data_IF_018930526402
#
_entry.id   IF_018930526402
#
_cell.length_a   1.000
_cell.length_b   1.000
_cell.length_c   1.000
_cell.angle_alpha   90.00
_cell.angle_beta   90.00
_cell.angle_gamma   90.00
#
_symmetry.space_group_name_H-M   'P 1'
#
loop_
_entity.id
_entity.type
_entity.pdbx_description
1 polymer ?
#
# COMPACT_ATOMS: atom_id res chain seq x y z
N UNK A 1 -5.71 -6.72 -9.12
CA UNK A 1 -5.26 -5.86 -7.61
C UNK A 1 -4.24 -5.01 -7.93
N UNK A 2 -4.20 -4.13 -6.83
CA UNK A 2 -3.10 -3.03 -6.85
C UNK A 2 -2.59 -3.48 -5.78
N UNK A 3 -1.55 -3.52 -5.29
CA UNK A 3 -0.78 -4.12 -3.89
C UNK A 3 0.15 -3.30 -3.81
N UNK A 4 0.63 -3.21 -2.53
CA UNK A 4 1.95 -2.45 -1.70
C UNK A 4 2.84 -3.61 -1.07
N UNK A 5 3.92 -3.33 -1.36
CA UNK A 5 4.71 -4.42 -0.88
C UNK A 5 5.01 -4.09 0.62
N UNK A 6 5.11 -4.58 1.67
CA UNK A 6 5.32 -4.41 2.87
C UNK A 6 7.00 -4.09 3.41
N UNK A 7 7.92 -4.79 2.40
CA UNK A 7 9.42 -4.38 2.19
C UNK A 7 9.95 -3.61 1.62
N UNK A 8 9.18 -3.17 0.53
CA UNK A 8 9.71 -2.51 -0.48
C UNK A 8 9.29 -1.43 -0.67
N UNK A 9 7.93 -1.20 -0.29
CA UNK A 9 6.89 -0.02 -0.20
C UNK A 9 6.79 -0.01 -1.81
N UNK A 10 6.95 -0.18 -2.70
CA UNK A 10 6.42 -0.88 -3.86
C UNK A 10 5.36 -1.12 -4.19
N UNK A 11 4.40 -0.79 -5.22
CA UNK A 11 3.55 -0.79 -6.10
C UNK A 11 3.76 -2.52 -6.98
N UNK A 12 2.72 -3.62 -6.69
CA UNK A 12 3.19 -4.55 -7.32
C UNK A 12 1.52 -4.90 -7.98
N UNK A 13 1.63 -5.68 -9.20
CA UNK A 13 0.28 -5.89 -9.74
C UNK A 13 -0.20 -6.97 -9.47
N UNK A 14 -1.05 -7.79 -9.24
CA UNK A 14 -1.63 -9.21 -9.45
C UNK A 14 -2.99 -9.18 -10.32
N UNK A 15 -2.79 -10.33 -11.27
CA UNK A 15 -4.10 -10.69 -11.79
C UNK A 15 -5.12 -10.83 -10.81
N UNK A 16 -6.43 -10.61 -11.01
CA UNK A 16 -7.49 -11.30 -10.43
C UNK A 16 -7.77 -12.27 -11.09
N UNK A 17 -8.38 -13.57 -9.96
CA UNK A 17 -8.43 -13.34 -8.47
C UNK A 17 -7.27 -13.45 -8.19
N UNK A 18 -6.80 -12.37 -6.92
CA UNK A 18 -5.16 -13.18 -6.29
C UNK A 18 -5.23 -13.77 -5.74
N UNK A 19 -3.93 -14.87 -5.63
CA UNK A 19 -3.82 -16.30 -5.33
C UNK A 19 -4.66 -15.94 -3.65
N UNK A 20 -4.81 -16.98 -3.15
CA UNK A 20 -4.98 -17.65 -2.01
C UNK A 20 -3.99 -17.20 -0.82
N UNK A 21 -3.13 -17.59 -1.31
CA UNK A 21 -1.49 -18.12 -0.44
C UNK A 21 -1.30 -15.92 -0.27
N UNK A 22 -1.54 -15.32 -1.30
CA UNK A 22 -0.94 -14.16 -1.36
C UNK A 22 -1.77 -13.45 0.05
N UNK A 23 -1.37 -13.70 1.44
CA UNK A 23 -1.51 -12.46 2.52
C UNK A 23 -1.18 -11.21 2.56
N UNK A 24 -2.67 -10.47 1.89
CA UNK A 24 -2.61 -8.82 2.24
C UNK A 24 -3.03 -8.48 3.75
N UNK A 25 -3.09 -6.92 3.84
CA UNK A 25 -3.74 -6.50 4.75
C UNK A 25 -4.28 -5.47 3.94
N UNK A 26 -6.15 -4.91 4.47
CA UNK A 26 -6.32 -3.91 3.90
C UNK A 26 -6.53 -2.78 4.53
N UNK A 27 -5.57 -2.00 4.20
CA UNK A 27 -5.27 -0.17 4.51
C UNK A 27 -7.24 0.71 4.59
N UNK A 28 -7.61 0.22 5.44
CA UNK A 28 -9.50 0.93 5.34
C UNK A 28 -9.09 2.09 6.34
N UNK A 29 -8.59 3.27 5.07
CA UNK A 29 -9.23 4.49 5.48
C UNK A 29 -8.55 5.77 4.78
N UNK A 30 -9.41 6.60 4.50
CA UNK A 30 -9.46 7.82 3.49
C UNK A 30 -8.80 8.82 4.38
N UNK A 31 -7.85 9.96 3.96
CA UNK A 31 -7.37 10.88 4.79
C UNK A 31 -7.55 12.30 4.93
N UNK A 32 -7.01 12.51 5.92
CA UNK A 32 -6.50 13.86 6.09
C UNK A 32 -5.59 14.85 4.95
N UNK A 33 -5.35 15.83 4.90
CA UNK A 33 -4.24 16.59 4.02
C UNK A 33 -3.15 15.52 3.60
N UNK A 34 -2.83 15.90 2.41
CA UNK A 34 -1.94 15.38 1.40
C UNK A 34 -1.52 14.00 1.62
N UNK A 35 -2.78 12.78 1.14
CA UNK A 35 -2.77 11.79 0.38
C UNK A 35 -2.23 11.27 -0.51
N UNK A 36 -1.24 9.93 -0.11
CA UNK A 36 -0.87 9.04 -1.41
C UNK A 36 -1.58 8.45 -2.13
N UNK A 37 -1.88 8.88 -3.79
CA UNK A 37 -2.35 8.46 -4.92
C UNK A 37 -1.80 7.45 -5.42
N UNK A 38 -2.43 6.87 -6.41
CA UNK A 38 -1.87 6.39 -7.25
C UNK A 38 -0.44 6.46 -7.63
N UNK A 39 -0.61 7.70 -8.99
CA UNK A 39 0.62 8.45 -9.37
C UNK A 39 2.00 9.26 -8.92
N UNK A 40 1.36 9.34 -7.03
CA UNK A 40 2.71 9.23 -6.18
C UNK A 40 3.52 7.65 -5.84
N UNK A 41 2.29 6.64 -6.06
CA UNK A 41 3.15 5.66 -5.65
C UNK A 41 4.15 5.06 -7.31
N UNK A 42 4.30 5.15 -8.31
CA UNK A 42 5.11 5.12 -9.16
C UNK A 42 5.93 5.52 -9.32
N UNK A 43 5.97 7.04 -8.64
CA UNK A 43 7.75 7.64 -8.06
C UNK A 43 7.85 7.33 -6.87
N UNK A 44 8.19 6.70 -5.80
CA UNK A 44 8.79 6.55 -4.75
C UNK A 44 9.36 7.60 -4.01
N UNK A 45 10.16 8.78 -4.78
CA UNK A 45 10.45 9.57 -4.30
C UNK A 45 9.57 10.74 -3.78
N UNK A 46 8.43 11.06 -5.12
CA UNK A 46 7.11 11.70 -4.47
C UNK A 46 6.91 11.02 -3.21
N UNK A 47 5.97 10.06 -3.28
CA UNK A 47 5.23 9.39 -2.48
C UNK A 47 6.24 9.33 -0.93
N UNK A 48 7.16 9.77 -1.34
CA UNK A 48 7.63 9.78 0.28
C UNK A 48 7.72 11.16 1.34
N UNK A 49 7.96 12.05 0.00
CA UNK A 49 7.01 13.63 0.36
C UNK A 49 6.30 14.03 1.23
N UNK A 50 4.67 13.08 0.81
CA UNK A 50 3.82 13.25 1.07
C UNK A 50 3.45 12.71 2.93
N UNK A 51 2.67 13.61 3.54
CA UNK A 51 2.32 12.85 4.96
C UNK A 51 1.31 12.04 4.71
N UNK A 52 0.31 11.12 3.82
CA UNK A 52 0.00 10.26 3.46
C UNK A 52 1.09 9.11 3.58
N UNK A 53 2.37 9.06 3.13
CA UNK A 53 3.62 8.40 3.08
C UNK A 53 3.92 7.89 4.57
N UNK A 54 3.68 8.16 5.70
CA UNK A 54 3.83 7.72 7.03
C UNK A 54 2.93 6.66 7.52
N UNK A 55 1.73 6.84 7.10
CA UNK A 55 1.19 5.88 7.62
C UNK A 55 0.82 4.57 7.00
N UNK A 56 0.94 4.23 5.25
CA UNK A 56 1.64 3.64 4.13
C UNK A 56 2.97 2.74 5.44
N UNK A 57 4.21 3.29 5.68
CA UNK A 57 4.88 3.18 6.35
C UNK A 57 5.15 2.28 7.81
N UNK A 58 4.09 2.71 9.09
CA UNK A 58 3.18 2.28 10.04
C UNK A 58 2.60 1.10 10.05
N UNK A 59 2.20 1.31 8.96
CA UNK A 59 0.78 -0.10 8.29
C UNK A 59 2.02 -1.38 7.60
N UNK A 60 2.08 -0.50 6.74
CA UNK A 60 3.46 -1.86 6.41
C UNK A 60 4.51 -2.57 7.51
N UNK A 61 4.91 -1.91 8.45
CA UNK A 61 6.00 -2.32 9.45
C UNK A 61 4.81 -3.20 10.33
N UNK A 62 3.45 -3.07 10.87
CA UNK A 62 2.22 -3.71 11.59
C UNK A 62 1.87 -4.71 10.99
N UNK A 63 2.01 -4.62 9.28
CA UNK A 63 1.46 -6.28 8.76
C UNK A 63 2.33 -7.36 8.76
N UNK A 64 3.60 -6.85 8.45
CA UNK A 64 5.24 -7.58 8.92
C UNK A 64 4.97 -7.98 10.03
N UNK A 65 4.58 -7.47 11.04
CA UNK A 65 4.93 -8.18 12.66
C UNK A 65 3.75 -8.95 12.74
N UNK A 66 2.40 -9.27 11.20
CA UNK A 66 1.38 -9.97 11.68
C UNK A 66 2.06 -11.29 10.50
N UNK A 67 2.84 -11.16 10.17
CA UNK A 67 3.42 -11.90 8.56
C UNK A 67 3.07 -11.69 7.95
N UNK A 68 2.33 -10.46 7.30
CA UNK A 68 1.33 -10.03 6.09
C UNK A 68 2.75 -9.44 5.49
N UNK A 69 2.73 -9.72 3.62
CA UNK A 69 3.75 -9.63 2.96
C UNK A 69 3.13 -8.30 2.05
N UNK A 70 1.53 -8.02 1.81
CA UNK A 70 1.03 -7.27 1.08
C UNK A 70 -0.09 -6.25 1.74
N UNK A 71 0.07 -5.18 0.99
CA UNK A 71 -0.69 -4.06 1.81
C UNK A 71 -1.91 -3.81 0.59
N UNK A 72 -3.25 -4.02 0.52
CA UNK A 72 -4.26 -3.49 -0.57
C UNK A 72 -4.67 -2.20 0.43
N UNK A 73 -4.86 -1.17 -0.79
CA UNK A 73 -5.53 0.03 -0.80
C UNK A 73 -6.72 0.45 -1.90
N UNK A 74 -7.62 0.27 -1.28
CA UNK A 74 -9.03 0.14 -2.53
C UNK A 74 -9.13 1.40 -3.04
N UNK A 75 -8.26 2.68 -2.24
CA UNK A 75 -8.02 4.56 -3.68
C UNK A 75 -7.40 3.87 -4.62
N UNK A 76 -6.52 3.05 -4.59
CA UNK A 76 -5.91 2.91 -5.93
C UNK A 76 -6.69 2.29 -7.37
N UNK A 77 -7.90 1.84 -6.92
CA UNK A 77 -8.96 1.59 -7.83
C UNK A 77 -10.07 2.68 -8.78
N UNK A 78 -9.24 4.35 -7.53
CA UNK A 78 -9.96 5.49 -8.46
C UNK A 78 -9.16 6.00 -9.37
#
# INVERSE_FOLDING_TARGET
MRLINTQTLKLEFFNDPVPAEARYTILLHTWEDDEVNFEDMKDLAVARRKKGFAKIQAVCALAVGHGRHLLYRQIFER
#
